data_IF_545082898880
#
_entry.id   IF_545082898880
#
_cell.length_a   1.000
_cell.length_b   1.000
_cell.length_c   1.000
_cell.angle_alpha   90.00
_cell.angle_beta   90.00
_cell.angle_gamma   90.00
#
_symmetry.space_group_name_H-M   'P 1'
#
loop_
_entity.id
_entity.type
_entity.pdbx_description
1 polymer ?
#
# COMPACT_ATOMS: atom_id res chain seq x y z
N UNK A 1 31.68 -45.75 61.54
CA UNK A 1 32.44 -46.12 61.10
C UNK A 1 31.67 -46.08 59.45
N UNK A 2 31.53 -44.82 58.92
CA UNK A 2 33.10 -44.43 58.06
C UNK A 2 32.33 -45.48 55.95
N UNK A 3 32.52 -44.56 55.37
CA UNK A 3 32.18 -44.76 53.86
C UNK A 3 31.20 -45.68 53.47
N UNK A 4 31.00 -44.08 52.41
CA UNK A 4 30.43 -44.44 51.07
C UNK A 4 31.54 -45.09 50.06
N UNK A 5 31.07 -45.64 49.23
CA UNK A 5 31.19 -45.21 47.92
C UNK A 5 31.97 -46.73 47.12
N UNK A 6 30.38 -46.50 45.98
CA UNK A 6 31.17 -47.08 44.69
C UNK A 6 30.23 -47.80 43.52
N UNK A 7 30.07 -46.38 42.64
CA UNK A 7 29.92 -46.52 41.16
C UNK A 7 28.46 -47.11 40.68
N UNK A 8 27.65 -46.74 39.84
CA UNK A 8 27.97 -45.90 38.63
C UNK A 8 27.03 -46.15 37.65
N UNK A 9 25.56 -45.66 37.63
CA UNK A 9 25.36 -45.14 35.85
C UNK A 9 24.17 -44.43 35.94
N UNK A 10 23.77 -43.47 35.90
CA UNK A 10 23.33 -42.36 35.42
C UNK A 10 23.08 -42.01 33.79
N UNK A 11 22.54 -42.44 32.65
CA UNK A 11 22.27 -41.67 31.70
C UNK A 11 21.92 -40.22 31.39
N UNK A 12 22.73 -39.26 30.22
CA UNK A 12 21.90 -38.27 29.75
C UNK A 12 21.75 -37.17 30.27
N UNK A 13 22.59 -35.92 30.08
CA UNK A 13 22.01 -35.40 29.82
C UNK A 13 22.65 -34.43 28.25
N UNK A 14 21.54 -34.83 27.38
CA UNK A 14 21.50 -34.20 26.58
C UNK A 14 21.99 -32.56 26.34
N UNK A 15 23.28 -32.11 26.06
CA UNK A 15 23.39 -30.44 26.02
C UNK A 15 22.45 -30.56 24.76
N UNK A 16 21.97 -29.72 24.34
CA UNK A 16 21.43 -29.03 23.18
C UNK A 16 21.85 -28.14 22.69
N UNK A 17 23.15 -28.27 22.16
CA UNK A 17 23.49 -26.74 21.59
C UNK A 17 22.33 -26.83 20.19
N UNK A 18 21.63 -25.65 20.18
CA UNK A 18 21.00 -25.20 19.16
C UNK A 18 19.86 -23.93 20.16
N UNK A 19 20.81 -22.93 20.74
CA UNK A 19 20.20 -21.80 20.74
C UNK A 19 19.98 -21.43 19.54
N UNK A 20 18.97 -21.86 18.57
CA UNK A 20 18.30 -21.21 17.24
C UNK A 20 18.79 -19.58 17.63
N UNK A 21 19.44 -19.16 16.84
CA UNK A 21 19.69 -17.57 16.60
C UNK A 21 18.50 -16.89 15.87
N UNK A 22 17.00 -17.13 17.05
CA UNK A 22 16.08 -16.84 16.93
C UNK A 22 15.87 -15.16 16.27
N UNK A 23 15.78 -14.42 15.69
CA UNK A 23 16.08 -13.17 15.14
C UNK A 23 14.09 -12.56 15.66
N UNK A 24 14.29 -12.05 16.87
CA UNK A 24 12.72 -11.90 17.52
C UNK A 24 12.47 -10.42 16.60
N UNK A 25 12.59 -10.25 15.78
CA UNK A 25 12.33 -8.83 14.87
C UNK A 25 10.60 -7.95 15.46
N UNK A 26 9.83 -8.85 15.73
CA UNK A 26 8.46 -8.55 15.84
C UNK A 26 8.42 -7.88 17.47
N UNK A 27 9.26 -8.64 17.96
CA UNK A 27 9.47 -7.47 19.51
C UNK A 27 10.43 -5.94 19.88
N UNK A 28 10.96 -5.85 18.68
CA UNK A 28 11.52 -4.64 18.49
C UNK A 28 10.59 -3.57 18.69
N UNK A 29 11.40 -2.25 19.99
CA UNK A 29 10.47 -1.40 20.04
C UNK A 29 11.05 0.04 19.54
N UNK A 30 10.40 1.02 19.09
CA UNK A 30 11.67 2.16 18.64
C UNK A 30 10.92 3.68 18.99
N UNK A 31 11.49 4.24 20.51
CA UNK A 31 10.92 5.50 20.70
C UNK A 31 11.36 6.41 20.47
N UNK A 32 10.02 7.44 20.01
CA UNK A 32 10.36 8.51 18.99
C UNK A 32 9.04 9.68 19.71
N UNK A 33 9.67 10.63 20.00
CA UNK A 33 8.81 11.94 20.41
C UNK A 33 7.23 11.94 19.57
N UNK A 34 6.27 12.46 19.60
CA UNK A 34 5.20 12.72 18.87
C UNK A 34 5.38 13.49 17.58
N UNK A 35 6.17 14.56 18.07
CA UNK A 35 6.45 15.35 17.35
C UNK A 35 7.65 15.03 15.84
N UNK A 36 8.42 14.33 16.17
CA UNK A 36 9.07 13.22 15.58
C UNK A 36 8.19 12.35 14.50
N UNK A 37 7.07 11.85 14.52
CA UNK A 37 6.24 11.26 14.34
C UNK A 37 5.52 11.71 13.59
N UNK A 38 5.22 13.27 13.86
CA UNK A 38 4.10 14.53 13.40
C UNK A 38 4.98 14.31 11.78
N UNK A 39 6.33 14.54 12.07
CA UNK A 39 7.50 14.99 10.88
C UNK A 39 7.70 13.86 9.48
N UNK A 40 7.40 12.83 10.17
CA UNK A 40 7.31 11.72 9.46
C UNK A 40 6.22 11.64 9.03
N UNK A 41 4.60 11.53 9.17
CA UNK A 41 3.32 11.94 8.90
C UNK A 41 3.28 13.08 8.18
N UNK A 42 3.74 14.26 8.01
CA UNK A 42 4.13 15.22 7.13
C UNK A 42 4.65 14.85 5.81
N UNK A 43 5.88 14.09 6.15
CA UNK A 43 6.60 13.99 4.79
C UNK A 43 5.56 12.70 3.67
N UNK A 44 4.88 11.79 4.50
CA UNK A 44 4.23 11.10 3.78
C UNK A 44 3.05 11.86 3.03
N UNK A 45 2.64 12.62 3.92
CA UNK A 45 1.46 13.73 3.54
C UNK A 45 1.33 14.45 2.22
N UNK A 46 3.08 14.80 2.37
CA UNK A 46 3.61 15.71 0.67
C UNK A 46 3.70 14.11 -0.16
N UNK A 47 4.43 13.34 0.17
CA UNK A 47 4.02 11.98 -1.13
C UNK A 47 2.94 11.84 -1.67
N UNK A 48 1.82 11.59 -0.44
CA UNK A 48 0.67 11.03 -1.25
C UNK A 48 0.12 12.45 -1.91
N UNK A 49 0.15 13.97 -1.45
CA UNK A 49 -0.47 14.86 -2.31
C UNK A 49 0.24 14.78 -3.76
N UNK A 50 1.46 14.88 -3.67
CA UNK A 50 2.30 14.32 -5.27
C UNK A 50 1.50 13.39 -5.74
N UNK A 51 1.55 12.35 -5.38
CA UNK A 51 0.71 11.45 -6.00
C UNK A 51 -0.96 11.12 -6.58
N UNK A 52 -1.35 12.19 -5.31
CA UNK A 52 -3.07 12.54 -6.34
C UNK A 52 -2.66 13.33 -7.56
N UNK A 53 -1.67 14.37 -7.59
CA UNK A 53 -1.34 15.45 -8.49
C UNK A 53 -1.40 14.69 -9.91
N UNK A 54 -0.24 13.66 -9.89
CA UNK A 54 0.35 12.46 -10.56
C UNK A 54 -1.34 11.51 -11.46
N UNK A 55 -1.86 11.54 -10.77
CA UNK A 55 -2.49 10.56 -10.83
C UNK A 55 -3.94 10.77 -11.80
N UNK A 56 -4.06 12.33 -10.99
CA UNK A 56 -5.34 13.17 -11.46
C UNK A 56 -4.87 13.63 -13.09
N UNK A 57 -3.50 14.15 -13.64
CA UNK A 57 -3.42 14.37 -14.52
C UNK A 57 -3.29 13.07 -15.52
N UNK A 58 -2.82 12.13 -15.07
CA UNK A 58 -3.04 10.61 -16.10
C UNK A 58 -3.98 10.15 -16.00
N UNK A 59 -5.38 10.28 -14.89
CA UNK A 59 -6.41 10.25 -15.42
C UNK A 59 -6.76 10.99 -16.55
N UNK A 60 -6.51 12.45 -16.30
CA UNK A 60 -6.87 13.41 -17.54
C UNK A 60 -6.26 12.89 -19.03
N UNK A 61 -5.19 12.76 -19.08
CA UNK A 61 -4.38 12.17 -20.33
C UNK A 61 -5.35 10.99 -20.88
N UNK A 62 -5.32 9.89 -20.11
CA UNK A 62 -6.51 8.67 -20.47
C UNK A 62 -7.77 9.11 -20.73
N UNK A 63 -8.48 9.92 -20.31
CA UNK A 63 -9.94 10.25 -20.49
C UNK A 63 -9.23 11.52 -21.80
N UNK A 64 -8.76 11.81 -22.49
CA UNK A 64 -8.40 13.00 -23.44
C UNK A 64 -8.34 11.68 -24.53
N UNK A 65 -7.88 10.63 -23.92
CA UNK A 65 -7.55 9.63 -25.25
C UNK A 65 -8.09 8.95 -26.11
N UNK A 66 -8.58 8.39 -24.49
CA UNK A 66 -10.19 7.37 -24.99
C UNK A 66 -11.44 8.65 -25.71
N UNK A 67 -11.21 9.41 -25.49
CA UNK A 67 -12.18 10.70 -26.50
C UNK A 67 -11.78 10.91 -27.75
N UNK A 68 -10.27 11.08 -27.95
CA UNK A 68 -9.57 11.11 -29.00
C UNK A 68 -9.98 9.83 -30.40
N UNK A 69 -9.51 8.88 -29.95
CA UNK A 69 -9.97 7.09 -29.98
C UNK A 69 -10.93 6.65 -30.24
N UNK A 70 -12.09 7.02 -29.01
CA UNK A 70 -13.52 6.66 -28.93
C UNK A 70 -14.05 7.20 -29.97
N UNK A 71 -13.84 8.90 -29.87
CA UNK A 71 -15.02 9.52 -31.26
C UNK A 71 -14.47 9.36 -32.39
N UNK A 72 -13.07 8.65 -32.77
CA UNK A 72 -12.42 8.58 -33.85
C UNK A 72 -12.51 6.97 -34.57
N UNK A 73 -12.95 6.37 -33.34
CA UNK A 73 -13.41 4.95 -33.74
C UNK A 73 -14.99 4.68 -34.18
N UNK A 74 -15.93 5.91 -33.74
CA UNK A 74 -17.65 5.83 -33.83
C UNK A 74 -17.54 6.40 -34.92
N UNK A 75 -16.53 7.57 -35.70
CA UNK A 75 -17.09 8.01 -36.82
C UNK A 75 -17.04 7.22 -38.09
N UNK A 76 -16.25 6.09 -38.31
CA UNK A 76 -16.47 5.13 -39.51
C UNK A 76 -17.36 4.02 -39.23
N UNK A 77 -18.53 4.03 -38.04
CA UNK A 77 -19.61 3.37 -37.66
C UNK A 77 -20.89 3.46 -37.51
N UNK A 78 -20.92 5.00 -37.42
CA UNK A 78 -22.02 5.97 -36.88
C UNK A 78 -22.47 5.88 -38.55
N UNK A 79 -22.34 5.77 -39.41
CA UNK A 79 -22.45 5.91 -41.14
C UNK A 79 -23.43 4.56 -41.48
N UNK A 80 -23.49 3.35 -40.52
CA UNK A 80 -24.31 2.14 -40.56
C UNK A 80 -25.67 2.04 -39.38
N UNK A 81 -25.39 2.58 -38.56
CA UNK A 81 -26.54 3.11 -37.43
C UNK A 81 -28.11 3.02 -37.98
N UNK A 82 -28.12 2.51 -39.43
CA UNK A 82 -29.92 2.64 -39.47
C UNK A 82 -30.61 1.57 -39.57
N UNK A 83 -29.95 0.44 -38.92
CA UNK A 83 -30.60 -1.18 -38.85
C UNK A 83 -30.14 -2.02 -37.16
N UNK A 84 -31.64 -2.46 -37.15
CA UNK A 84 -31.86 -3.25 -35.82
C UNK A 84 -31.37 -4.42 -35.22
N UNK A 85 -30.37 -4.47 -35.65
CA UNK A 85 -29.11 -6.24 -35.37
C UNK A 85 -28.15 -4.85 -34.32
N UNK A 86 -28.26 -4.16 -33.35
CA UNK A 86 -28.02 -3.27 -32.44
C UNK A 86 -27.77 -4.28 -31.15
N UNK A 87 -27.65 -5.48 -30.84
CA UNK A 87 -27.42 -6.08 -29.90
C UNK A 87 -26.31 -7.03 -29.60
N UNK A 88 -25.49 -7.11 -30.61
CA UNK A 88 -24.35 -7.75 -30.80
C UNK A 88 -23.14 -6.57 -30.61
N UNK A 89 -23.54 -5.09 -31.53
CA UNK A 89 -22.58 -4.42 -30.87
C UNK A 89 -22.35 -3.85 -29.52
N UNK A 90 -22.36 -4.07 -28.58
CA UNK A 90 -22.54 -3.66 -27.39
C UNK A 90 -21.49 -4.59 -26.50
N UNK A 91 -21.06 -5.22 -26.95
CA UNK A 91 -19.80 -6.15 -26.83
C UNK A 91 -19.14 -5.67 -27.59
N UNK A 92 -18.91 -5.55 -28.82
CA UNK A 92 -18.24 -5.15 -30.00
C UNK A 92 -17.81 -3.54 -29.74
N UNK A 93 -18.27 -2.39 -29.32
CA UNK A 93 -18.41 -1.48 -28.87
C UNK A 93 -17.13 -1.07 -27.02
N UNK A 94 -17.56 -2.51 -26.41
CA UNK A 94 -16.79 -2.58 -25.45
C UNK A 94 -15.43 -3.11 -25.61
N UNK A 95 -15.20 -3.59 -27.14
CA UNK A 95 -13.76 -4.48 -27.57
C UNK A 95 -13.27 -3.00 -28.33
N UNK A 96 -14.10 -2.42 -28.43
CA UNK A 96 -13.73 -0.96 -29.37
C UNK A 96 -12.77 -0.17 -28.64
N UNK A 97 -13.39 0.50 -27.41
CA UNK A 97 -12.80 0.86 -26.03
C UNK A 97 -11.87 -0.22 -25.94
N UNK A 98 -10.65 0.53 -26.44
CA UNK A 98 -9.32 -0.28 -25.93
C UNK A 98 -9.45 -0.67 -24.73
N UNK A 99 -9.34 -2.39 -24.27
CA UNK A 99 -9.45 -2.89 -22.78
C UNK A 99 -7.96 -2.71 -22.21
N UNK A 100 -6.94 -2.08 -22.96
CA UNK A 100 -5.88 -1.65 -22.00
C UNK A 100 -6.54 -0.15 -21.52
N UNK A 101 -6.73 1.17 -22.21
CA UNK A 101 -7.65 2.14 -21.70
C UNK A 101 -8.16 2.28 -20.76
N UNK A 102 -9.26 1.02 -20.66
CA UNK A 102 -10.06 0.88 -19.69
C UNK A 102 -9.31 0.36 -18.38
N UNK A 103 -8.50 -0.56 -18.49
CA UNK A 103 -8.03 -0.76 -17.67
C UNK A 103 -7.04 -0.21 -16.81
N UNK A 104 -6.57 0.90 -17.82
CA UNK A 104 -5.40 1.71 -17.53
C UNK A 104 -6.50 3.16 -16.37
N UNK A 105 -7.59 3.58 -16.97
CA UNK A 105 -8.54 4.34 -16.45
C UNK A 105 -9.01 3.45 -14.73
N UNK A 106 -9.56 2.45 -14.79
CA UNK A 106 -9.19 1.80 -13.73
C UNK A 106 -8.30 1.55 -12.27
N UNK A 107 -6.80 1.81 -12.74
CA UNK A 107 -5.63 1.86 -12.62
C UNK A 107 -5.98 3.39 -11.81
N UNK A 108 -6.33 4.46 -12.50
CA UNK A 108 -5.90 5.94 -12.05
C UNK A 108 -7.00 6.12 -10.69
N UNK A 109 -8.41 5.12 -11.28
CA UNK A 109 -9.35 5.53 -9.98
C UNK A 109 -9.02 4.78 -8.78
N UNK A 110 -8.34 3.94 -8.89
CA UNK A 110 -8.15 2.76 -7.51
C UNK A 110 -6.53 3.11 -6.94
N UNK A 111 -5.95 4.11 -7.75
CA UNK A 111 -4.73 5.05 -7.03
C UNK A 111 -5.26 5.89 -6.49
N UNK A 112 -6.01 7.24 -7.33
CA UNK A 112 -6.86 8.02 -6.79
C UNK A 112 -7.31 7.59 -5.41
N UNK A 113 -7.77 7.24 -5.38
CA UNK A 113 -8.96 6.60 -4.42
C UNK A 113 -8.02 6.39 -3.22
N UNK A 114 -6.78 5.23 -3.32
CA UNK A 114 -5.91 4.86 -2.14
C UNK A 114 -5.19 5.92 -1.60
N UNK A 115 -4.52 6.76 -2.61
CA UNK A 115 -3.71 8.10 -1.96
C UNK A 115 -4.52 8.77 -1.51
N UNK A 116 -5.97 9.28 -1.62
CA UNK A 116 -6.75 9.95 -0.65
C UNK A 116 -6.94 9.59 0.17
N UNK A 117 -7.45 8.29 0.73
CA UNK A 117 -7.60 7.69 1.88
C UNK A 117 -6.08 7.33 2.46
N UNK A 118 -5.29 7.31 2.35
CA UNK A 118 -3.90 7.66 3.11
C UNK A 118 -3.42 8.86 3.34
N UNK A 119 -3.61 9.67 2.48
CA UNK A 119 -3.38 10.96 2.99
C UNK A 119 -4.62 11.58 4.10
N UNK A 120 -5.26 10.93 4.46
CA UNK A 120 -6.71 11.30 5.44
C UNK A 120 -6.07 10.35 6.51
N UNK A 121 -5.73 9.61 6.14
CA UNK A 121 -4.69 8.82 7.35
C UNK A 121 -3.56 9.43 8.25
N UNK A 122 -2.76 10.04 7.32
CA UNK A 122 -1.54 10.76 7.99
C UNK A 122 -1.82 11.73 8.17
N UNK A 123 -2.93 12.68 7.38
CA UNK A 123 -3.67 14.14 8.22
C UNK A 123 -4.28 13.85 9.51
N UNK A 124 -4.80 12.91 9.86
CA UNK A 124 -5.32 12.57 11.33
C UNK A 124 -4.03 12.09 12.35
N UNK A 125 -3.21 11.38 12.20
CA UNK A 125 -1.63 11.15 12.73
C UNK A 125 -1.45 12.99 12.89
N UNK A 126 -1.27 13.68 11.84
CA UNK A 126 -0.06 14.56 11.72
C UNK A 126 -1.15 15.65 13.15
N UNK A 127 -2.05 15.72 12.93
CA UNK A 127 -3.01 16.51 14.13
C UNK A 127 -3.33 15.56 15.55
N UNK A 128 -3.31 14.20 15.70
CA UNK A 128 -3.31 13.94 17.23
C UNK A 128 -1.91 13.99 16.98
N UNK A 129 -0.77 13.60 16.68
CA UNK A 129 0.79 13.79 17.14
C UNK A 129 1.39 15.55 17.56
N UNK A 130 1.03 16.05 16.92
CA UNK A 130 1.12 17.64 17.00
C UNK A 130 0.41 18.53 18.12
N UNK A 131 -1.14 17.68 18.75
CA UNK A 131 -1.27 18.22 19.83
C UNK A 131 -0.63 18.02 21.23
N UNK A 132 0.20 17.13 21.17
CA UNK A 132 1.12 16.89 22.10
C UNK A 132 2.55 16.27 22.01
N UNK A 133 3.64 17.49 21.24
CA UNK A 133 4.72 17.01 20.86
C UNK A 133 5.71 16.64 21.63
N UNK A 134 6.03 16.83 23.10
CA UNK A 134 6.80 15.92 23.73
C UNK A 134 6.47 14.34 24.07
N UNK A 135 4.95 14.40 23.67
CA UNK A 135 4.94 12.70 24.33
C UNK A 135 5.78 11.67 23.50
N UNK A 136 6.04 10.90 24.37
CA UNK A 136 6.93 9.42 23.64
C UNK A 136 5.84 8.25 23.19
N UNK A 137 6.21 7.83 22.28
CA UNK A 137 5.69 6.56 21.65
C UNK A 137 6.41 5.38 21.50
N UNK A 138 6.32 4.01 21.42
CA UNK A 138 6.98 2.88 21.42
C UNK A 138 6.30 2.07 20.23
N UNK A 139 6.73 2.66 18.80
CA UNK A 139 7.01 1.80 17.79
C UNK A 139 6.88 0.39 17.65
N UNK A 140 6.36 -0.61 17.64
CA UNK A 140 6.75 -1.69 16.78
C UNK A 140 7.14 -1.58 15.30
N UNK A 141 7.39 -2.77 15.02
CA UNK A 141 8.39 -3.01 13.29
C UNK A 141 6.95 -1.90 12.54
N UNK A 142 5.76 -2.45 12.38
CA UNK A 142 4.51 -2.08 11.43
C UNK A 142 4.48 -0.86 11.91
N UNK A 143 4.54 -0.45 12.73
CA UNK A 143 4.24 1.52 13.12
C UNK A 143 5.19 2.09 12.63
N UNK A 144 6.33 1.75 12.70
CA UNK A 144 7.76 1.91 12.57
C UNK A 144 7.91 2.39 10.75
N UNK A 145 7.53 1.00 9.96
CA UNK A 145 7.10 1.16 8.69
C UNK A 145 6.40 1.82 7.95
N UNK A 146 4.58 1.84 9.18
CA UNK A 146 4.00 3.17 8.63
C UNK A 146 4.58 4.17 8.24
N UNK A 147 5.05 4.82 9.84
CA UNK A 147 5.85 6.07 9.56
C UNK A 147 6.73 6.80 8.84
N UNK A 148 8.13 5.58 8.52
CA UNK A 148 9.44 5.58 8.42
C UNK A 148 9.81 4.72 7.11
N UNK A 149 8.79 3.79 6.97
CA UNK A 149 9.14 2.93 5.89
C UNK A 149 8.90 3.24 4.33
N UNK A 150 9.95 3.57 3.10
CA UNK A 150 9.88 4.00 2.47
C UNK A 150 8.77 4.07 1.38
N UNK A 151 8.37 5.57 0.50
CA UNK A 151 7.34 5.71 0.05
C UNK A 151 7.62 6.25 -1.22
#
# INVERSE_FOLDING_TARGET
>A
MAHAMSHSDVTMGSINHNAENVMLRNEWKFAYTAAKLAEAAHTKLDHHDQRIAFWKAKKDEVMALIRSEGLEIDEKIVLQYSSPKARDWERGAQVMVRNDLSTDLDECVKKLAWHTDKRKDYDGWLQALSAAPEERHELDIDDWLFFFGRV
#
